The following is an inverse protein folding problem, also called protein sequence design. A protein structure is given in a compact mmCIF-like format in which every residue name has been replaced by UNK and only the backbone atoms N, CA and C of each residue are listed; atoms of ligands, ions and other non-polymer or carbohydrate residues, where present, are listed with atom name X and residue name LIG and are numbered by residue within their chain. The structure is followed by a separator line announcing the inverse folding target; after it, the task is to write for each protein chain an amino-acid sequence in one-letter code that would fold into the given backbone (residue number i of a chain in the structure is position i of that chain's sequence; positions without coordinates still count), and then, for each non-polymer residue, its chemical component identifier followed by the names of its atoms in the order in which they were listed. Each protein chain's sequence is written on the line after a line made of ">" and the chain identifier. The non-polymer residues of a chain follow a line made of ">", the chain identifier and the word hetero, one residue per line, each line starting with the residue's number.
data_IF_778946250981
#
_entry.id   IF_778946250981
#
_cell.length_a   1.000
_cell.length_b   1.000
_cell.length_c   1.000
_cell.angle_alpha   90.00
_cell.angle_beta   90.00
_cell.angle_gamma   90.00
#
_symmetry.space_group_name_H-M   'P 1'
#
loop_
_entity.id
_entity.type
_entity.pdbx_description
1 polymer ?
#
# COMPACT_ATOMS: atom_id res chain seq x y z
N UNK A 1 1.17 7.38 10.38
CA UNK A 1 1.30 5.87 10.40
C UNK A 1 1.12 5.60 8.82
N UNK A 2 1.78 4.76 8.14
CA UNK A 2 1.72 4.15 6.69
C UNK A 2 1.53 2.63 6.81
N UNK A 3 0.38 2.57 4.96
CA UNK A 3 0.67 0.68 5.29
C UNK A 3 1.22 0.98 4.10
N UNK A 4 1.73 -0.02 3.88
CA UNK A 4 2.61 -0.38 2.63
C UNK A 4 1.79 -2.02 2.00
N UNK A 5 1.07 -1.89 1.23
CA UNK A 5 0.71 -3.33 0.67
C UNK A 5 0.89 -3.44 -0.87
N UNK A 6 1.57 -5.08 -0.70
CA UNK A 6 2.11 -5.48 -1.83
C UNK A 6 3.92 -5.11 -1.63
N UNK A 7 4.55 -5.37 -0.51
CA UNK A 7 5.59 -4.15 -0.09
C UNK A 7 6.76 -5.11 -1.04
N UNK A 8 6.88 -6.64 -1.12
CA UNK A 8 8.02 -6.70 -1.99
C UNK A 8 9.28 -6.90 -0.75
N UNK A 9 10.46 -6.30 -1.28
CA UNK A 9 11.68 -5.75 -0.68
C UNK A 9 11.35 -4.68 0.42
N UNK A 10 10.73 -4.06 0.43
CA UNK A 10 10.46 -3.04 1.37
C UNK A 10 10.74 -1.36 0.22
N UNK A 11 10.95 -1.47 -0.42
CA UNK A 11 11.34 -0.11 -0.87
C UNK A 11 10.53 1.09 -0.59
N UNK A 12 9.46 1.08 -0.64
CA UNK A 12 8.46 2.03 -0.15
C UNK A 12 8.33 2.22 1.61
N UNK A 13 8.39 1.10 1.65
CA UNK A 13 8.78 1.38 3.46
C UNK A 13 9.48 1.78 4.04
N UNK A 14 10.88 1.54 3.54
CA UNK A 14 12.06 1.91 4.44
C UNK A 14 12.30 3.55 3.77
N UNK A 15 11.64 4.24 2.52
CA UNK A 15 11.65 5.39 2.10
C UNK A 15 10.81 6.08 3.09
N UNK A 16 9.60 5.75 3.65
CA UNK A 16 8.69 6.28 4.77
C UNK A 16 9.19 6.11 6.13
N UNK A 17 9.75 5.61 6.14
CA UNK A 17 10.71 4.97 7.90
C UNK A 17 11.54 6.41 7.42
N UNK A 18 12.93 6.25 6.43
CA UNK A 18 13.61 7.27 7.04
C UNK A 18 13.40 8.48 6.69
N UNK A 19 12.54 8.91 6.31
CA UNK A 19 11.40 10.31 6.24
C UNK A 19 11.11 10.72 7.55
N UNK A 20 10.57 9.82 8.19
CA UNK A 20 10.27 10.01 9.55
C UNK A 20 8.96 9.62 9.87
N UNK A 21 8.51 8.62 9.19
CA UNK A 21 7.34 7.98 9.81
C UNK A 21 7.24 7.20 11.04
N UNK A 22 6.59 7.52 11.83
CA UNK A 22 6.42 7.32 13.19
C UNK A 22 6.23 5.32 13.22
N UNK A 23 5.57 4.85 12.49
CA UNK A 23 4.98 3.92 12.68
C UNK A 23 4.84 2.75 10.59
N UNK A 24 5.22 1.89 10.21
CA UNK A 24 5.20 1.45 9.33
C UNK A 24 4.91 -0.02 8.83
N UNK A 25 3.46 -0.51 8.47
CA UNK A 25 3.18 -1.73 8.46
C UNK A 25 3.84 -2.25 7.24
N UNK A 26 4.23 -3.35 6.79
CA UNK A 26 4.57 -3.47 5.14
C UNK A 26 3.70 -4.77 5.16
N UNK A 27 3.10 -5.28 4.21
CA UNK A 27 1.94 -6.42 3.88
C UNK A 27 2.66 -6.86 2.98
N UNK A 28 2.87 -8.28 2.76
CA UNK A 28 3.15 -8.95 1.40
C UNK A 28 2.90 -10.68 1.65
N UNK A 29 2.58 -11.71 0.61
CA UNK A 29 2.16 -13.00 0.76
C UNK A 29 3.70 -13.96 0.93
N UNK A 30 4.70 -13.16 -0.10
CA UNK A 30 5.88 -13.99 -0.01
C UNK A 30 6.85 -13.78 1.09
N UNK A 31 6.82 -15.04 1.89
CA UNK A 31 7.67 -15.22 3.40
C UNK A 31 9.47 -14.68 2.84
N UNK A 32 10.04 -14.93 1.96
CA UNK A 32 11.22 -14.18 1.83
C UNK A 32 11.39 -12.34 1.68
N UNK A 33 10.00 -11.89 0.74
CA UNK A 33 9.94 -10.56 1.15
C UNK A 33 9.91 -10.04 2.37
N UNK A 34 9.53 -10.78 3.73
CA UNK A 34 8.44 -10.37 4.41
C UNK A 34 9.94 -10.42 5.74
N UNK A 35 10.56 -11.62 5.27
CA UNK A 35 11.93 -11.92 6.28
C UNK A 35 13.13 -10.88 6.17
N UNK A 36 13.08 -10.32 4.91
CA UNK A 36 14.11 -9.63 4.42
C UNK A 36 13.61 -8.45 4.93
N UNK A 37 12.75 -8.17 4.97
CA UNK A 37 12.06 -6.86 5.62
C UNK A 37 12.39 -6.53 6.72
N UNK A 38 11.96 -7.51 8.03
CA UNK A 38 11.96 -8.11 9.24
C UNK A 38 13.62 -7.69 9.71
N UNK A 39 14.33 -8.55 8.72
CA UNK A 39 15.68 -8.44 9.16
C UNK A 39 16.48 -6.84 8.72
N UNK A 40 15.94 -6.88 7.76
CA UNK A 40 16.71 -5.03 7.46
C UNK A 40 16.57 -4.17 8.20
N UNK A 41 14.95 -4.29 9.02
CA UNK A 41 14.32 -3.06 9.42
C UNK A 41 14.46 -2.85 10.69
N UNK A 42 15.67 -4.73 11.70
CA UNK A 42 16.28 -4.17 12.56
C UNK A 42 17.40 -3.72 12.78
N UNK A 43 18.28 -4.30 11.40
CA UNK A 43 19.09 -3.53 11.44
C UNK A 43 19.48 -2.14 10.82
N UNK A 44 18.58 -1.78 10.95
CA UNK A 44 18.67 -0.23 10.34
C UNK A 44 17.82 0.89 11.24
N UNK A 45 16.69 -0.30 12.26
CA UNK A 45 16.47 0.12 13.66
C UNK A 45 15.26 1.38 12.70
N UNK A 46 14.72 0.66 12.44
CA UNK A 46 13.51 1.37 11.55
C UNK A 46 11.90 0.88 12.05
N UNK A 47 11.18 1.68 12.29
CA UNK A 47 9.50 1.14 12.89
C UNK A 47 8.86 0.81 11.84
N UNK A 48 9.56 -0.61 11.61
CA UNK A 48 8.62 -1.26 10.37
C UNK A 48 8.08 -2.60 10.60
N UNK A 49 6.87 -3.01 10.76
CA UNK A 49 6.42 -4.29 11.15
C UNK A 49 6.08 -4.72 10.11
N UNK A 50 6.70 -5.82 9.55
CA UNK A 50 6.55 -6.59 8.29
C UNK A 50 5.56 -8.26 8.48
N UNK A 51 4.50 -7.81 7.68
CA UNK A 51 3.21 -8.89 7.99
C UNK A 51 3.38 -9.86 6.68
N UNK A 52 3.31 -11.13 6.92
CA UNK A 52 3.42 -12.54 6.05
C UNK A 52 1.60 -12.45 5.79
N UNK A 53 0.81 -12.31 5.01
CA UNK A 53 -0.62 -11.83 4.61
C UNK A 53 -1.15 -11.91 3.45
N UNK A 54 -2.03 -12.53 2.17
CA UNK A 54 -2.66 -11.80 1.39
C UNK A 54 -3.32 -10.69 1.91
N UNK A 55 -2.82 -9.99 1.01
CA UNK A 55 -3.26 -8.53 1.22
C UNK A 55 -4.79 -8.34 1.15
N UNK A 56 -5.76 -9.09 0.18
CA UNK A 56 -7.48 -8.94 1.09
C UNK A 56 -7.79 -9.21 1.97
N UNK A 57 -6.69 -10.35 2.83
CA UNK A 57 -7.64 -10.78 4.09
C UNK A 57 -7.28 -10.15 5.31
N UNK A 58 -6.08 -9.04 4.84
CA UNK A 58 -5.32 -8.12 5.89
C UNK A 58 -6.48 -7.28 6.22
N UNK A 59 -6.64 -6.56 4.88
CA UNK A 59 -7.67 -5.63 4.75
C UNK A 59 -8.42 -5.84 5.35
N UNK A 60 -9.49 -7.44 5.50
CA UNK A 60 -10.05 -7.39 6.18
C UNK A 60 -10.30 -7.71 7.66
N UNK A 61 -9.45 -7.96 7.87
CA UNK A 61 -9.24 -8.26 9.17
C UNK A 61 -8.54 -7.12 10.45
N UNK A 62 -7.61 -6.13 9.47
CA UNK A 62 -7.31 -4.89 10.22
C UNK A 62 -7.95 -3.92 11.02
N UNK A 63 -7.83 -3.37 12.69
CA UNK A 63 -8.58 -2.47 12.64
C UNK A 63 -7.85 -0.93 12.80
N UNK A 64 -6.65 -0.77 12.21
CA UNK A 64 -5.42 0.20 12.11
C UNK A 64 -6.26 1.27 11.65
N UNK A 65 -5.63 2.63 11.19
CA UNK A 65 -5.96 3.61 10.36
C UNK A 65 -4.71 4.00 9.94
N UNK A 66 -4.59 4.29 8.93
CA UNK A 66 -3.46 4.73 8.74
C UNK A 66 -3.63 6.69 7.75
N UNK A 67 -2.19 7.09 7.83
CA UNK A 67 -2.24 8.14 7.24
C UNK A 67 -2.23 8.04 5.52
N UNK A 68 -1.37 7.11 5.18
CA UNK A 68 -0.98 6.75 4.22
C UNK A 68 -0.98 5.36 3.71
N UNK A 69 -1.87 4.78 3.08
CA UNK A 69 -2.17 3.45 1.90
C UNK A 69 -1.28 3.68 0.79
N UNK A 70 -0.57 2.89 1.03
CA UNK A 70 0.42 2.47 -0.86
C UNK A 70 0.36 1.32 -1.18
N UNK A 71 0.05 1.08 -2.73
CA UNK A 71 -0.52 -0.52 -3.21
C UNK A 71 0.48 -0.35 -4.30
N UNK A 72 1.17 -1.37 -4.58
CA UNK A 72 2.12 -1.81 -5.92
C UNK A 72 1.96 -3.09 -6.04
N UNK A 73 0.51 -3.21 -6.68
CA UNK A 73 0.27 -4.60 -7.06
C UNK A 73 0.58 -5.06 -8.25
N UNK A 74 0.53 -6.83 -8.55
CA UNK A 74 1.07 -7.29 -9.37
C UNK A 74 0.30 -6.71 -10.79
N UNK A 75 1.28 -6.72 -11.83
CA UNK A 75 0.63 -6.19 -13.64
C UNK A 75 -0.67 -6.52 -13.87
N UNK A 76 -0.37 -8.05 -13.22
CA UNK A 76 -1.36 -8.93 -13.51
C UNK A 76 -2.83 -8.89 -13.05
N UNK A 77 -3.22 -7.69 -12.38
CA UNK A 77 -3.95 -7.57 -11.44
C UNK A 77 -4.83 -6.55 -12.63
N UNK A 78 -6.32 -6.69 -12.86
CA UNK A 78 -6.90 -6.63 -13.68
C UNK A 78 -8.06 -4.73 -12.76
N UNK A 79 -8.66 -4.48 -13.39
CA UNK A 79 -9.55 -3.14 -12.87
C UNK A 79 -10.83 -3.79 -11.81
N UNK A 80 -11.21 -5.23 -11.32
CA UNK A 80 -11.71 -5.69 -10.82
C UNK A 80 -10.83 -5.56 -9.62
N UNK A 81 -9.59 -6.32 -9.32
CA UNK A 81 -8.60 -5.99 -8.57
C UNK A 81 -8.40 -4.99 -7.43
N UNK A 82 -7.92 -4.16 -8.62
CA UNK A 82 -7.39 -3.16 -8.29
C UNK A 82 -8.60 -2.19 -7.51
N UNK A 83 -10.12 -2.27 -8.16
CA UNK A 83 -10.74 -1.74 -7.22
C UNK A 83 -11.32 -2.33 -6.13
N UNK A 84 -11.21 -3.53 -6.10
CA UNK A 84 -11.35 -4.48 -4.80
C UNK A 84 -10.56 -3.60 -3.48
N UNK A 85 -9.17 -3.34 -3.79
CA UNK A 85 -8.48 -2.67 -2.51
C UNK A 85 -9.11 -1.40 -2.44
N UNK A 86 -9.35 -0.27 -3.41
CA UNK A 86 -10.34 0.62 -3.14
C UNK A 86 -11.44 0.39 -2.02
N UNK A 87 -12.46 -0.43 -2.62
CA UNK A 87 -13.43 -0.62 -2.10
C UNK A 87 -13.20 -1.27 -0.47
N UNK A 88 -12.09 -1.88 -0.25
CA UNK A 88 -11.96 -2.43 1.49
C UNK A 88 -11.29 -1.16 2.25
N UNK A 89 -10.45 -0.70 1.61
CA UNK A 89 -10.25 0.54 2.29
C UNK A 89 -10.85 1.37 2.58
N UNK A 90 -12.02 1.85 2.26
CA UNK A 90 -13.16 3.20 2.33
C UNK A 90 -13.99 2.40 3.24
N UNK A 91 -14.38 1.01 3.03
CA UNK A 91 -15.43 0.34 3.72
C UNK A 91 -14.98 -0.12 5.23
N UNK A 92 -13.79 -0.48 5.04
CA UNK A 92 -13.26 -0.43 6.18
C UNK A 92 -12.71 0.15 7.09
N UNK A 93 -12.89 1.65 7.04
CA UNK A 93 -12.38 2.54 7.38
C UNK A 93 -10.82 2.91 7.64
N UNK A 94 -9.87 2.60 6.52
CA UNK A 94 -8.92 2.10 7.50
C UNK A 94 -8.00 3.35 6.93
N UNK A 95 -8.47 4.55 6.48
CA UNK A 95 -8.09 5.99 6.68
C UNK A 95 -8.15 7.04 7.70
N UNK A 96 -6.99 7.41 8.45
CA UNK A 96 -7.42 8.65 8.96
C UNK A 96 -7.48 9.64 8.26
N UNK A 97 -8.57 10.67 9.26
CA UNK A 97 -9.20 12.04 8.33
C UNK A 97 -8.01 12.80 7.92
N UNK A 98 -7.82 13.21 6.55
CA UNK A 98 -7.33 13.77 5.73
C UNK A 98 -6.33 12.64 5.18
N UNK A 99 -6.58 11.17 5.13
CA UNK A 99 -5.42 10.44 4.84
C UNK A 99 -6.05 10.14 3.54
N UNK A 100 -4.88 9.36 2.81
CA UNK A 100 -4.73 8.96 1.32
C UNK A 100 -4.59 8.13 0.78
N UNK A 101 -5.14 7.30 -0.16
CA UNK A 101 -4.45 5.84 -0.84
C UNK A 101 -3.54 6.24 -2.48
N UNK A 102 -2.63 5.56 -2.85
CA UNK A 102 -2.23 5.75 -3.65
C UNK A 102 -1.76 4.29 -3.86
N UNK A 103 -2.58 3.81 -5.57
CA UNK A 103 -2.42 2.50 -5.89
C UNK A 103 -1.13 3.21 -7.81
N UNK A 104 -0.66 2.08 -7.41
CA UNK A 104 0.57 2.61 -8.42
C UNK A 104 0.16 0.91 -9.71
N UNK A 105 0.21 1.78 -10.81
CA UNK A 105 -0.42 0.34 -11.59
C UNK A 105 -0.36 0.81 -13.45
N UNK A 106 -0.26 -0.10 -14.11
CA UNK A 106 0.54 0.00 -15.37
C UNK A 106 -0.55 1.54 -16.61
N UNK A 107 0.14 2.03 -17.27
CA UNK A 107 -0.88 2.80 -18.04
C UNK A 107 -1.52 2.08 -19.45
N UNK A 108 -2.29 1.09 -18.90
CA UNK A 108 -3.05 0.19 -19.88
C UNK A 108 -4.50 0.38 -18.75
N UNK A 109 -3.92 0.38 -17.92
CA UNK A 109 -5.72 0.74 -17.18
C UNK A 109 -5.81 1.76 -16.96
N UNK A 110 -7.36 2.46 -16.73
CA UNK A 110 -7.50 3.60 -16.03
C UNK A 110 -8.75 3.39 -14.57
N UNK A 111 -7.97 3.80 -13.71
CA UNK A 111 -8.73 3.69 -12.52
C UNK A 111 -9.95 4.97 -11.93
N UNK A 112 -10.07 5.74 -12.91
CA UNK A 112 -11.07 6.80 -12.89
C UNK A 112 -12.62 6.63 -12.88
N UNK A 113 -12.84 5.67 -13.27
CA UNK A 113 -13.92 5.20 -13.14
C UNK A 113 -14.67 4.66 -11.29
N UNK A 114 -13.45 4.24 -10.61
CA UNK A 114 -13.41 3.51 -9.13
C UNK A 114 -13.78 4.84 -7.93
N UNK A 115 -14.60 4.66 -7.40
CA UNK A 115 -15.44 5.27 -6.08
C UNK A 115 -14.04 6.23 -5.35
N UNK A 116 -13.91 7.32 -5.22
CA UNK A 116 -13.21 8.27 -4.68
C UNK A 116 -11.58 8.63 -4.96
N UNK A 117 -11.62 8.24 -6.76
CA UNK A 117 -10.76 8.52 -7.42
C UNK A 117 -10.67 9.93 -7.36
N UNK A 118 -9.20 10.61 -7.28
CA UNK A 118 -9.00 12.16 -7.14
C UNK A 118 -8.56 12.66 -9.02
N UNK A 119 -7.27 12.06 -8.37
CA UNK A 119 -6.42 12.35 -9.70
C UNK A 119 -5.35 11.50 -10.39
N UNK A 120 -4.62 10.80 -11.53
CA UNK A 120 -3.26 10.30 -11.59
C UNK A 120 -2.28 10.93 -11.92
N UNK A 121 -1.00 10.50 -11.82
CA UNK A 121 -0.15 10.83 -12.35
C UNK A 121 0.73 10.21 -12.84
N UNK A 122 1.74 10.84 -13.95
CA UNK A 122 2.36 9.22 -14.77
C UNK A 122 3.89 10.02 -14.46
N UNK A 123 4.62 8.64 -14.41
CA UNK A 123 6.03 8.84 -13.98
C UNK A 123 6.87 7.44 -14.74
N UNK A 124 7.13 7.78 -15.99
CA UNK A 124 7.79 6.74 -16.79
C UNK A 124 6.78 5.60 -17.35
N UNK A 125 7.07 4.62 -16.85
CA UNK A 125 6.12 3.22 -17.39
C UNK A 125 4.51 3.00 -16.45
N UNK A 126 4.81 3.82 -15.23
CA UNK A 126 4.10 3.92 -13.98
C UNK A 126 3.42 4.60 -13.87
N UNK A 127 2.23 4.79 -13.46
CA UNK A 127 0.52 5.68 -13.39
C UNK A 127 0.91 5.25 -11.74
N UNK A 128 0.69 6.54 -10.95
CA UNK A 128 0.10 6.49 -9.46
C UNK A 128 -1.03 7.25 -9.97
N UNK A 129 -1.95 6.48 -9.18
CA UNK A 129 -3.60 7.08 -9.10
C UNK A 129 -3.79 7.55 -7.50
N UNK A 130 -4.58 8.50 -7.02
CA UNK A 130 -4.97 8.79 -6.01
C UNK A 130 -6.56 8.82 -5.45
N UNK A 131 -6.56 8.52 -4.34
CA UNK A 131 -8.01 7.99 -3.59
C UNK A 131 -7.39 8.98 -2.07
N UNK A 132 -8.33 10.33 -2.18
CA UNK A 132 -7.96 10.91 -0.76
C UNK A 132 -9.07 10.35 0.14
N UNK A 133 -9.23 10.13 1.77
CA UNK A 133 -10.57 10.08 2.31
C UNK A 133 -11.59 10.94 2.03
#
# INVERSE_FOLDING_TARGET
>A
TVLDLFSGTGNIAYECASRGAEKVTAVDGHHGCVKFISETSEELEFPITAIKADVFKYLNSTKEQFSFIFADPPYSFEIEELSKIVVKVFEHNLLEDEGFLIIEHTKHTDLSSIPHFEESRRYGGSVFSFFPK
#
